data_IF_366377647127
#
_entry.id   IF_366377647127
#
_cell.length_a   1.000
_cell.length_b   1.000
_cell.length_c   1.000
_cell.angle_alpha   90.00
_cell.angle_beta   90.00
_cell.angle_gamma   90.00
#
_symmetry.space_group_name_H-M   'P 1'
#
loop_
_entity.id
_entity.type
_entity.pdbx_description
1 polymer ?
#
# COMPACT_ATOMS: atom_id res chain seq x y z
N UNK A 1 6.61 22.47 -2.20
CA UNK A 1 6.84 21.63 -3.54
C UNK A 1 6.41 20.44 -3.63
N UNK A 2 6.32 19.70 -2.71
CA UNK A 2 5.27 18.54 -2.86
C UNK A 2 3.95 18.54 -3.10
N UNK A 3 3.49 19.51 -2.86
CA UNK A 3 1.92 19.83 -3.04
C UNK A 3 1.96 20.44 -4.84
N UNK A 4 2.52 21.36 -5.20
CA UNK A 4 2.92 21.55 -6.24
C UNK A 4 3.10 20.10 -7.32
N UNK A 5 3.33 19.36 -6.86
CA UNK A 5 4.08 18.06 -8.02
C UNK A 5 3.26 16.82 -8.00
N UNK A 6 2.44 16.87 -6.99
CA UNK A 6 1.65 15.81 -6.84
C UNK A 6 0.37 15.94 -6.39
N UNK A 7 -0.72 17.51 -6.98
CA UNK A 7 -1.90 17.63 -6.04
C UNK A 7 -2.23 17.44 -4.55
N UNK A 8 -1.11 17.11 -4.16
CA UNK A 8 -1.92 16.20 -2.57
C UNK A 8 -1.79 17.13 -1.57
N UNK A 9 -2.65 17.74 -0.90
CA UNK A 9 -2.20 18.55 0.52
C UNK A 9 -2.44 17.55 1.54
N UNK A 10 -0.72 18.06 2.46
CA UNK A 10 -0.69 17.42 3.20
C UNK A 10 -0.84 17.31 4.46
N UNK A 11 -2.11 18.48 4.55
CA UNK A 11 -2.85 18.43 5.83
C UNK A 11 -3.82 18.07 5.89
N UNK A 12 -4.37 17.12 4.55
CA UNK A 12 -5.63 16.41 4.45
C UNK A 12 -5.44 15.53 4.61
N UNK A 13 -4.32 15.07 4.43
CA UNK A 13 -3.60 13.32 4.19
C UNK A 13 -3.13 13.24 5.54
N UNK A 14 -2.75 14.06 6.80
CA UNK A 14 -2.01 14.14 7.42
C UNK A 14 -3.49 14.12 9.07
N UNK A 15 -4.42 14.88 8.63
CA UNK A 15 -5.76 14.88 9.53
C UNK A 15 -6.05 14.15 10.36
N UNK A 16 -7.48 14.21 11.00
CA UNK A 16 -7.82 13.41 11.97
C UNK A 16 -8.10 12.10 10.95
N UNK A 17 -8.45 11.60 10.21
CA UNK A 17 -8.24 10.67 9.18
C UNK A 17 -6.85 9.73 9.22
N UNK A 18 -6.56 10.16 10.11
CA UNK A 18 -4.62 9.42 10.40
C UNK A 18 -5.00 8.07 11.32
N UNK A 19 -5.47 8.23 12.09
CA UNK A 19 -5.72 6.89 12.49
C UNK A 19 -7.01 6.02 12.66
N UNK A 20 -7.79 6.64 11.12
CA UNK A 20 -8.89 6.11 10.31
C UNK A 20 -8.93 4.34 10.68
N UNK A 21 -9.77 3.38 11.04
CA UNK A 21 -9.35 2.18 10.34
C UNK A 21 -9.52 2.17 8.90
N UNK A 22 -9.73 2.68 8.02
CA UNK A 22 -9.27 3.02 6.20
C UNK A 22 -8.10 3.23 6.31
N UNK A 23 -6.86 4.03 6.97
CA UNK A 23 -5.41 3.72 7.00
C UNK A 23 -5.20 2.39 7.67
N UNK A 24 -5.74 1.37 7.98
CA UNK A 24 -4.95 0.24 8.71
C UNK A 24 -4.99 -0.98 7.88
N UNK A 25 -4.25 -1.73 7.96
CA UNK A 25 -4.33 -3.12 7.58
C UNK A 25 -3.28 -3.59 8.26
N UNK A 26 -3.96 -5.23 8.39
CA UNK A 26 -3.77 -6.34 9.01
C UNK A 26 -3.34 -7.38 8.55
N UNK A 27 -2.00 -7.35 8.74
CA UNK A 27 -0.93 -8.25 8.24
C UNK A 27 0.34 -8.74 9.31
N UNK A 28 0.66 -10.20 8.53
CA UNK A 28 1.83 -10.72 8.86
C UNK A 28 3.31 -10.33 9.47
N UNK A 29 3.94 -10.28 10.23
CA UNK A 29 4.79 -9.83 10.84
C UNK A 29 6.15 -9.41 9.80
N UNK A 30 6.08 -10.26 8.50
CA UNK A 30 7.01 -10.45 8.16
C UNK A 30 6.86 -9.35 6.82
N UNK A 31 5.51 -9.34 6.08
CA UNK A 31 4.75 -8.49 5.33
C UNK A 31 4.39 -7.15 6.00
N UNK A 32 4.26 -7.10 7.19
CA UNK A 32 3.98 -5.81 7.89
C UNK A 32 5.77 -4.96 7.68
N UNK A 33 6.21 -5.55 7.96
CA UNK A 33 7.63 -4.67 7.83
C UNK A 33 7.83 -4.52 6.69
N UNK A 34 7.98 -5.46 5.77
CA UNK A 34 8.14 -5.45 4.21
C UNK A 34 7.26 -4.35 3.55
N UNK A 35 6.22 -3.97 4.12
CA UNK A 35 5.34 -2.97 3.75
C UNK A 35 5.29 -1.51 4.11
N UNK A 36 5.80 -1.67 5.26
CA UNK A 36 6.42 -0.38 6.10
C UNK A 36 7.79 0.43 5.31
N UNK A 37 8.80 -0.91 4.70
CA UNK A 37 10.11 -0.31 4.26
C UNK A 37 9.60 0.15 2.52
N UNK A 38 8.53 -0.11 1.92
CA UNK A 38 7.82 0.10 0.16
C UNK A 38 9.06 -1.09 -0.30
N UNK A 39 8.86 -2.57 0.41
CA UNK A 39 9.82 -3.46 -0.45
C UNK A 39 8.56 -4.08 -1.61
N UNK A 40 7.14 -3.75 -1.03
CA UNK A 40 5.96 -4.14 -2.12
C UNK A 40 4.88 -3.23 -1.97
N UNK A 41 3.97 -3.34 -3.20
CA UNK A 41 3.17 -2.68 -2.91
C UNK A 41 1.55 -3.39 -3.57
N UNK A 42 0.89 -2.50 -3.41
CA UNK A 42 -1.07 -3.08 -3.46
C UNK A 42 -0.74 -2.14 -4.80
N UNK A 43 -1.51 -2.42 -5.50
CA UNK A 43 -1.81 -2.34 -7.19
C UNK A 43 -3.56 -2.94 -7.64
N UNK A 44 -4.03 -1.64 -7.24
CA UNK A 44 -5.75 -1.54 -7.57
C UNK A 44 -5.89 -2.70 -9.24
N UNK A 45 -7.10 -3.24 -8.75
CA UNK A 45 -7.54 -3.93 -10.07
C UNK A 45 -9.00 -3.56 -10.44
N UNK A 46 -9.45 -3.84 -11.77
CA UNK A 46 -10.89 -3.65 -11.82
C UNK A 46 -12.08 -3.65 -10.88
N UNK A 47 -12.05 -4.39 -10.01
CA UNK A 47 -13.36 -4.84 -9.26
C UNK A 47 -12.43 -3.89 -7.95
N UNK A 48 -13.65 -3.29 -6.80
CA UNK A 48 -13.59 -2.50 -5.60
C UNK A 48 -12.62 -3.89 -4.81
N UNK A 49 -11.97 -3.35 -3.67
CA UNK A 49 -10.96 -3.80 -2.79
C UNK A 49 -10.07 -5.15 -3.16
N UNK A 50 -10.31 -5.62 -4.63
CA UNK A 50 -9.28 -6.45 -5.25
C UNK A 50 -8.20 -5.62 -5.78
N UNK A 51 -7.22 -6.13 -5.26
CA UNK A 51 -5.70 -5.76 -5.08
C UNK A 51 -4.77 -6.68 -5.80
N UNK A 52 -3.90 -6.35 -6.58
CA UNK A 52 -2.47 -7.38 -6.54
C UNK A 52 -1.22 -7.00 -5.74
N UNK A 53 -0.98 -7.68 -4.89
CA UNK A 53 0.69 -7.47 -4.09
C UNK A 53 1.46 -7.20 -4.85
N UNK A 54 2.44 -6.47 -5.38
CA UNK A 54 3.73 -7.13 -5.77
C UNK A 54 4.98 -6.62 -5.25
N UNK A 55 5.94 -7.53 -5.34
CA UNK A 55 7.28 -7.36 -4.35
C UNK A 55 7.95 -6.63 -5.33
N UNK A 56 8.87 -5.44 -5.17
CA UNK A 56 9.51 -4.47 -6.09
C UNK A 56 10.78 -4.70 -5.21
N UNK A 57 11.21 -5.18 -4.55
CA UNK A 57 12.19 -5.17 -4.30
C UNK A 57 13.16 -6.77 -4.54
N UNK A 58 14.36 -6.40 -5.19
CA UNK A 58 15.01 -7.51 -5.76
C UNK A 58 15.84 -8.49 -4.82
N UNK A 59 15.61 -9.63 -4.99
CA UNK A 59 15.89 -10.59 -4.07
C UNK A 59 14.83 -11.13 -2.90
N UNK A 60 14.07 -10.57 -2.76
CA UNK A 60 12.92 -10.67 -1.84
C UNK A 60 11.56 -11.59 -2.40
N UNK A 61 11.38 -12.00 -1.40
CA UNK A 61 9.67 -12.49 -2.05
C UNK A 61 8.92 -12.97 -0.86
N UNK A 62 7.39 -12.72 -0.66
CA UNK A 62 6.06 -12.44 0.00
C UNK A 62 6.85 -14.33 1.25
N UNK A 63 6.19 -14.20 2.03
CA UNK A 63 6.09 -15.94 2.80
C UNK A 63 5.81 -16.78 2.31
N UNK A 64 4.95 -16.76 1.41
CA UNK A 64 4.67 -17.75 0.49
C UNK A 64 5.56 -18.04 -0.06
N UNK A 65 6.88 -17.36 -0.52
CA UNK A 65 7.85 -17.47 -2.11
C UNK A 65 7.43 -16.98 -3.21
N UNK A 66 6.27 -16.34 -3.23
CA UNK A 66 5.83 -15.36 -4.46
C UNK A 66 6.30 -14.17 -4.39
N UNK A 67 6.34 -13.53 -5.47
CA UNK A 67 6.39 -12.49 -5.79
C UNK A 67 5.02 -11.32 -5.99
N UNK A 68 3.81 -12.16 -6.41
CA UNK A 68 3.04 -11.51 -7.09
C UNK A 68 1.71 -12.73 -6.02
N UNK A 69 1.08 -11.54 -5.50
CA UNK A 69 -0.35 -12.06 -4.21
C UNK A 69 -1.70 -11.22 -4.89
N UNK A 70 -2.82 -11.80 -5.42
CA UNK A 70 -3.69 -11.80 -4.92
C UNK A 70 -4.91 -11.26 -3.74
N UNK A 71 -4.96 -9.97 -3.19
CA UNK A 71 -5.37 -9.49 -2.55
C UNK A 71 -6.49 -9.10 -2.29
N UNK A 72 -7.53 -9.38 -2.03
CA UNK A 72 -8.85 -9.44 -1.56
C UNK A 72 -9.43 -8.71 -0.28
N UNK A 73 -9.62 -7.39 -0.02
CA UNK A 73 -9.75 -7.02 1.53
C UNK A 73 -11.95 -7.15 1.43
N UNK A 74 -11.83 -7.68 2.57
CA UNK A 74 -12.98 -8.09 3.01
C UNK A 74 -14.35 -6.70 3.03
N UNK A 75 -15.20 -6.35 2.55
CA UNK A 75 -16.30 -5.41 3.08
C UNK A 75 -16.28 -5.39 4.72
N UNK A 76 -17.05 -4.19 4.84
CA UNK A 76 -17.55 -3.63 6.20
C UNK A 76 -18.04 -4.93 6.95
N UNK A 77 -19.67 -5.22 6.24
CA UNK A 77 -20.40 -6.07 6.74
C UNK A 77 -19.75 -7.49 6.74
N UNK A 78 -18.77 -7.78 5.95
CA UNK A 78 -17.99 -9.08 6.48
C UNK A 78 -16.99 -9.12 7.70
N UNK A 79 -16.21 -8.03 7.96
CA UNK A 79 -15.28 -8.14 8.73
C UNK A 79 -15.23 -7.01 10.06
N UNK A 80 -16.77 -5.93 9.65
CA UNK A 80 -17.01 -5.09 10.60
C UNK A 80 -16.25 -3.99 10.72
N UNK A 81 -15.01 -3.73 9.83
CA UNK A 81 -14.49 -2.65 9.60
C UNK A 81 -13.87 -2.75 8.39
N UNK A 82 -14.42 -1.09 7.91
CA UNK A 82 -13.52 -0.52 6.63
C UNK A 82 -12.18 -0.58 5.88
N UNK A 83 -12.74 -1.02 4.97
CA UNK A 83 -11.82 -1.86 3.96
C UNK A 83 -10.73 -0.16 4.06
N UNK A 84 -9.51 -0.87 3.54
CA UNK A 84 -8.46 0.66 3.31
C UNK A 84 -8.99 1.05 2.10
N UNK A 85 -8.61 2.67 2.47
CA UNK A 85 -8.82 3.75 1.54
C UNK A 85 -7.84 3.15 0.38
N UNK A 86 -8.79 3.14 -1.03
CA UNK A 86 -7.98 3.52 -2.39
C UNK A 86 -6.92 4.22 -2.69
N UNK A 87 -7.29 5.48 -2.27
CA UNK A 87 -6.14 6.59 -2.35
C UNK A 87 -4.92 6.47 -1.74
N UNK A 88 -5.02 6.11 -0.55
CA UNK A 88 -3.93 5.47 0.28
C UNK A 88 -2.88 4.94 0.05
N UNK A 89 -3.68 3.67 -0.26
CA UNK A 89 -2.77 2.50 -1.40
C UNK A 89 -1.89 2.99 -2.35
N UNK A 90 -2.78 3.70 -3.21
CA UNK A 90 -2.24 4.96 -4.76
C UNK A 90 -0.92 5.15 -4.24
N UNK A 91 -1.32 6.07 -3.13
CA UNK A 91 0.22 7.16 -2.63
C UNK A 91 1.06 6.07 -2.10
N UNK A 92 0.70 5.00 -1.55
CA UNK A 92 2.09 4.13 -0.49
C UNK A 92 3.01 3.40 -2.62
N UNK A 93 1.93 2.64 -3.16
CA UNK A 93 3.00 2.57 -4.20
C UNK A 93 3.46 3.72 -5.10
N UNK A 94 2.64 4.33 -5.53
CA UNK A 94 3.89 5.61 -5.89
C UNK A 94 4.90 5.78 -4.86
N UNK A 95 4.86 5.95 -3.84
CA UNK A 95 6.32 5.77 -3.20
C UNK A 95 7.27 5.14 -3.16
N UNK A 96 6.59 3.55 -2.82
CA UNK A 96 7.57 2.26 -3.24
C UNK A 96 7.98 2.02 -4.55
N UNK A 97 7.36 3.14 -5.70
CA UNK A 97 7.72 2.86 -7.26
C UNK A 97 8.87 3.80 -7.17
N UNK A 98 8.93 4.60 -6.59
CA UNK A 98 9.68 5.81 -6.75
C UNK A 98 10.61 5.91 -5.98
N UNK A 99 10.85 5.18 -4.77
CA UNK A 99 12.13 4.93 -3.77
C UNK A 99 12.95 3.98 -4.45
N UNK A 100 11.89 2.49 -5.13
CA UNK A 100 12.55 1.74 -5.45
C UNK A 100 13.41 1.85 -6.95
N UNK A 101 12.60 2.36 -7.76
CA UNK A 101 13.16 3.15 -8.82
C UNK A 101 14.95 4.04 -8.57
N UNK A 102 14.93 4.81 -7.54
CA UNK A 102 15.84 5.83 -7.25
C UNK A 102 16.92 4.94 -6.94
N UNK A 103 16.72 3.66 -6.21
CA UNK A 103 17.65 3.17 -5.30
C UNK A 103 18.29 1.95 -6.50
N UNK A 104 17.91 1.93 -7.57
CA UNK A 104 18.72 1.44 -8.27
C UNK A 104 19.68 1.70 -9.18
N UNK A 105 19.16 3.35 -8.81
CA UNK A 105 20.63 3.95 -9.67
C UNK A 105 22.06 4.44 -8.83
N UNK A 106 22.30 3.52 -7.69
CA UNK A 106 23.45 3.93 -6.81
C UNK A 106 24.12 2.62 -7.25
#
# INVERSE_FOLDING_TARGET
MFQLWTNLDLRKLCGSDLNSPMNVISMSGDEHYSFGRFHFYLEEQMSANQYKARMIQRGMTFTNGQKLLDVTFRTKEASGVEPPNSQFLRIHAAFAKVLNLCAVAE
#
